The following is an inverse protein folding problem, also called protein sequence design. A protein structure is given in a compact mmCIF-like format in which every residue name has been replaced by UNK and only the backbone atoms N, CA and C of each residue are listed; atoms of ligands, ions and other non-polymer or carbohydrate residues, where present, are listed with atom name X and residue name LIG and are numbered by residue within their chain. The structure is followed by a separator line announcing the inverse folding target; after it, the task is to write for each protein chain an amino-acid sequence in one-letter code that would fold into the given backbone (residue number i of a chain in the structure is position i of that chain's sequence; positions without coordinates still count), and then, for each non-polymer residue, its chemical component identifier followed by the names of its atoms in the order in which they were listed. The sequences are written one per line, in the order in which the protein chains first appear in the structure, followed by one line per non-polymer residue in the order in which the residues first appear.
data_IF_397383310979
#
_entry.id   IF_397383310979
#
_cell.length_a   1.000
_cell.length_b   1.000
_cell.length_c   1.000
_cell.angle_alpha   90.00
_cell.angle_beta   90.00
_cell.angle_gamma   90.00
#
_symmetry.space_group_name_H-M   'P 1'
#
loop_
_entity.id
_entity.type
_entity.pdbx_description
1 polymer ?
#
# COMPACT_ATOMS: atom_id res chain seq x y z
N UNK A 1 -18.13 -12.94 2.70
CA UNK A 1 -16.97 -12.26 2.55
C UNK A 1 -15.96 -13.01 2.58
N UNK A 2 -14.89 -12.81 1.42
CA UNK A 2 -14.01 -13.23 1.28
C UNK A 2 -12.74 -12.97 2.38
N UNK A 3 -12.39 -14.22 2.98
CA UNK A 3 -11.15 -13.81 3.71
C UNK A 3 -10.30 -13.81 3.53
N UNK A 4 -9.19 -12.70 4.30
CA UNK A 4 -7.63 -12.35 3.58
C UNK A 4 -7.06 -13.28 3.20
N UNK A 5 -6.67 -14.38 3.31
CA UNK A 5 -5.82 -15.74 3.05
C UNK A 5 -6.75 -16.15 2.05
N UNK A 6 -7.89 -16.57 1.75
CA UNK A 6 -8.01 -17.15 0.01
C UNK A 6 -7.85 -15.92 -0.61
N UNK A 7 -7.69 -14.61 -0.74
CA UNK A 7 -7.54 -13.61 -1.22
C UNK A 7 -6.46 -13.90 -1.81
N UNK A 8 -4.96 -14.13 -0.17
CA UNK A 8 -3.52 -14.38 -0.72
C UNK A 8 -3.34 -15.07 -1.42
N UNK A 9 -3.83 -16.21 -0.79
CA UNK A 9 -3.98 -17.80 -1.52
C UNK A 9 -4.14 -17.81 -3.09
N UNK A 10 -5.31 -17.35 -3.75
CA UNK A 10 -5.30 -17.16 -5.25
C UNK A 10 -4.48 -16.12 -5.75
N UNK A 11 -3.68 -14.67 -5.18
CA UNK A 11 -2.84 -14.23 -6.01
C UNK A 11 -1.31 -15.12 -5.95
N UNK A 12 -1.20 -15.99 -4.76
CA UNK A 12 -0.11 -16.62 -4.96
C UNK A 12 0.08 -17.65 -5.66
N UNK A 13 -1.29 -18.05 -6.16
CA UNK A 13 -1.13 -19.03 -7.52
C UNK A 13 -1.14 -18.47 -8.69
N UNK A 14 -1.53 -17.66 -9.17
CA UNK A 14 -1.31 -16.75 -10.29
C UNK A 14 -0.26 -16.20 -10.17
N UNK A 15 1.39 -16.19 -9.84
CA UNK A 15 2.60 -15.93 -10.15
C UNK A 15 2.61 -14.52 -10.35
N UNK A 16 1.95 -13.68 -10.26
CA UNK A 16 1.09 -12.13 -10.46
C UNK A 16 2.20 -11.23 -10.25
N UNK A 17 4.16 -11.88 -9.65
CA UNK A 17 4.40 -11.28 -8.69
C UNK A 17 5.75 -11.43 -8.80
N UNK A 18 6.40 -10.12 -9.65
CA UNK A 18 7.71 -10.45 -9.84
C UNK A 18 8.52 -8.84 -9.33
N UNK A 19 8.61 -8.51 -8.06
CA UNK A 19 9.76 -7.98 -8.05
C UNK A 19 11.31 -8.09 -8.64
N UNK A 20 12.06 -7.33 -9.10
CA UNK A 20 14.04 -7.07 -8.85
C UNK A 20 14.31 -6.83 -8.23
N UNK A 21 14.92 -8.04 -7.59
CA UNK A 21 16.18 -7.00 -6.84
C UNK A 21 17.39 -6.58 -7.42
N UNK A 22 17.95 -5.41 -6.93
CA UNK A 22 19.42 -5.02 -7.66
C UNK A 22 20.27 -5.96 -8.44
N UNK A 23 20.16 -7.36 -8.44
CA UNK A 23 21.06 -8.94 -8.43
C UNK A 23 20.32 -9.08 -9.53
N UNK A 24 19.08 -8.97 -9.72
CA UNK A 24 17.87 -9.50 -10.54
C UNK A 24 16.74 -10.49 -10.12
N UNK A 25 17.07 -10.49 -8.69
CA UNK A 25 16.08 -12.03 -8.10
C UNK A 25 14.84 -11.38 -8.08
N UNK A 26 13.76 -12.26 -7.46
CA UNK A 26 12.67 -11.88 -6.95
C UNK A 26 12.62 -11.78 -5.43
N UNK A 27 11.90 -10.70 -4.88
CA UNK A 27 11.39 -10.52 -3.71
C UNK A 27 10.29 -10.87 -3.48
N UNK A 28 10.08 -12.20 -2.97
CA UNK A 28 8.26 -12.39 -3.02
C UNK A 28 7.99 -12.58 -1.21
N UNK A 29 8.56 -12.02 -0.37
CA UNK A 29 8.31 -11.85 1.11
C UNK A 29 7.35 -11.10 1.43
N UNK A 30 6.32 -11.72 1.44
CA UNK A 30 4.81 -10.82 1.91
C UNK A 30 4.72 -9.66 3.09
N UNK A 31 5.75 -10.86 4.42
CA UNK A 31 6.10 -9.95 6.08
C UNK A 31 6.39 -8.51 5.41
N UNK A 32 7.93 -8.59 4.96
CA UNK A 32 8.36 -7.27 4.25
C UNK A 32 7.68 -6.57 3.38
N UNK A 33 7.13 -6.47 2.59
CA UNK A 33 6.40 -5.72 2.02
C UNK A 33 5.41 -5.01 3.09
N UNK A 34 4.69 -6.02 3.75
CA UNK A 34 3.17 -5.56 4.92
C UNK A 34 4.10 -4.99 5.86
N UNK A 35 5.22 -5.09 6.28
CA UNK A 35 5.54 -3.81 7.16
C UNK A 35 6.57 -2.54 6.14
N UNK A 36 6.62 -2.80 5.51
CA UNK A 36 7.14 -1.47 4.51
C UNK A 36 5.76 -0.25 4.05
N UNK A 37 4.59 -1.16 3.86
CA UNK A 37 3.06 -0.54 3.94
C UNK A 37 3.13 0.12 5.27
N UNK A 38 3.16 -0.76 6.47
CA UNK A 38 2.82 0.05 7.59
C UNK A 38 3.95 1.03 8.26
N UNK A 39 4.74 0.59 8.00
CA UNK A 39 5.95 2.19 8.09
C UNK A 39 5.97 3.22 7.18
N UNK A 40 5.53 2.66 6.18
CA UNK A 40 5.38 4.36 5.09
C UNK A 40 4.14 4.75 5.70
N UNK A 41 3.14 4.10 6.24
CA UNK A 41 2.09 4.95 6.93
C UNK A 41 2.46 5.70 8.06
N UNK A 42 2.66 5.10 8.96
CA UNK A 42 3.63 5.81 10.18
C UNK A 42 4.26 6.81 9.80
N UNK A 43 5.33 6.85 9.17
CA UNK A 43 6.10 7.83 8.92
C UNK A 43 5.69 8.88 7.99
N UNK A 44 4.62 8.57 7.41
CA UNK A 44 3.90 10.04 6.73
C UNK A 44 2.93 10.60 7.45
N UNK A 45 3.22 12.18 7.50
CA UNK A 45 2.14 12.69 7.99
C UNK A 45 0.61 12.94 6.91
N UNK A 46 0.96 12.35 5.70
CA UNK A 46 -0.31 12.23 4.67
C UNK A 46 -1.25 10.82 5.72
N UNK A 47 -0.89 10.06 6.70
CA UNK A 47 -1.65 9.23 6.60
C UNK A 47 -2.17 9.45 8.81
N UNK A 48 -3.13 9.37 8.76
CA UNK A 48 -3.35 8.97 9.91
C UNK A 48 -4.01 7.83 10.37
N UNK A 49 -3.45 7.33 11.76
CA UNK A 49 -3.83 6.00 12.34
C UNK A 49 -5.09 6.03 13.03
N UNK A 50 -6.13 4.75 12.56
CA UNK A 50 -7.52 5.57 12.99
C UNK A 50 -7.95 4.57 13.93
N UNK A 51 -7.05 3.27 14.22
CA UNK A 51 -6.99 2.17 14.59
C UNK A 51 -5.88 1.27 14.74
N UNK A 52 -5.43 0.21 15.48
CA UNK A 52 -4.43 -0.75 15.11
C UNK A 52 -4.30 -0.98 14.18
N UNK A 53 -3.29 -0.72 13.40
CA UNK A 53 -2.92 -1.07 12.22
C UNK A 53 -3.96 -0.62 10.62
N UNK A 54 -4.63 0.10 10.72
CA UNK A 54 -5.84 0.90 9.97
C UNK A 54 -5.44 2.61 9.80
N UNK A 55 -5.28 2.78 8.77
CA UNK A 55 -5.07 4.09 8.18
C UNK A 55 -5.95 4.85 7.34
N UNK A 56 -6.04 6.15 7.56
CA UNK A 56 -7.04 6.58 6.25
C UNK A 56 -6.40 8.21 6.05
N UNK A 57 -6.69 8.54 5.15
CA UNK A 57 -6.02 10.09 4.69
C UNK A 57 -5.99 11.44 5.67
N UNK A 58 -5.35 11.80 6.07
CA UNK A 58 -5.49 13.01 7.00
C UNK A 58 -6.38 13.79 6.63
N UNK A 59 -7.18 14.63 6.84
CA UNK A 59 -8.08 15.31 6.77
C UNK A 59 -8.08 16.95 5.94
N UNK A 60 -6.83 17.09 6.64
CA UNK A 60 -5.81 18.34 5.79
C UNK A 60 -5.71 18.19 4.55
N UNK A 61 -5.49 16.83 4.23
CA UNK A 61 -5.30 16.49 2.75
C UNK A 61 -6.23 15.88 2.09
N UNK A 62 -7.63 15.59 2.62
CA UNK A 62 -8.74 15.47 2.03
C UNK A 62 -9.27 16.36 0.53
N UNK A 63 -9.20 17.19 0.91
CA UNK A 63 -9.68 18.20 -0.39
C UNK A 63 -8.96 18.64 -1.54
N UNK A 64 -7.99 17.23 -1.93
CA UNK A 64 -7.40 17.33 -3.34
C UNK A 64 -5.93 17.75 -3.36
N UNK A 65 -4.77 17.22 -2.48
CA UNK A 65 -4.08 17.47 -2.32
C UNK A 65 -3.00 16.97 -3.44
N UNK A 66 -3.11 17.66 -4.64
CA UNK A 66 -2.34 17.77 -5.66
C UNK A 66 -1.03 16.66 -5.13
N UNK A 67 -1.13 15.48 -5.36
CA UNK A 67 -0.07 14.60 -5.03
C UNK A 67 1.06 14.35 -6.08
N UNK A 68 0.72 15.39 -7.25
CA UNK A 68 1.82 15.76 -8.05
C UNK A 68 2.97 16.98 -7.61
N UNK A 69 2.04 17.99 -7.27
CA UNK A 69 2.83 19.20 -6.40
C UNK A 69 3.62 18.88 -5.27
N UNK A 70 3.36 17.74 -5.00
CA UNK A 70 4.58 17.52 -3.42
C UNK A 70 5.52 17.32 -3.65
N UNK A 71 6.57 17.97 -4.54
CA UNK A 71 7.98 17.38 -4.34
C UNK A 71 8.70 16.32 -3.82
N UNK A 72 8.07 15.39 -2.98
CA UNK A 72 9.03 14.75 -1.90
C UNK A 72 8.17 13.28 -1.82
N UNK A 73 7.06 12.93 -2.59
CA UNK A 73 6.29 11.86 -2.02
C UNK A 73 6.65 10.44 -2.78
N UNK A 74 7.65 9.72 -1.74
CA UNK A 74 7.90 8.14 -2.03
C UNK A 74 6.69 7.29 -2.99
N UNK A 75 6.83 6.42 -4.01
CA UNK A 75 6.11 6.43 -4.74
C UNK A 75 5.30 4.84 -3.97
N UNK A 76 5.77 4.79 -2.76
CA UNK A 76 4.88 3.84 -2.08
C UNK A 76 3.63 4.81 -1.46
N UNK A 77 4.10 5.70 -0.77
CA UNK A 77 3.27 6.69 -0.56
C UNK A 77 2.01 7.53 -1.48
N UNK A 78 2.34 7.68 -2.91
CA UNK A 78 1.49 7.93 -3.79
C UNK A 78 0.51 6.84 -3.60
N UNK A 79 1.02 5.50 -3.82
CA UNK A 79 0.36 4.00 -4.17
C UNK A 79 -0.80 3.94 -3.00
N UNK A 80 -0.23 4.08 -1.78
CA UNK A 80 -0.99 3.78 -0.74
C UNK A 80 -2.29 5.25 -0.79
N UNK A 81 -1.93 6.24 -0.78
CA UNK A 81 -2.55 7.17 -0.85
C UNK A 81 -3.47 7.47 -1.80
N UNK A 82 -3.76 6.91 -3.33
CA UNK A 82 -4.35 6.71 -4.19
C UNK A 82 -5.64 5.40 -3.40
N UNK A 83 -5.34 4.60 -3.06
CA UNK A 83 -5.63 3.14 -2.21
C UNK A 83 -7.03 3.74 -1.41
N UNK A 84 -5.97 4.27 -0.65
CA UNK A 84 -6.88 5.31 0.66
C UNK A 84 -8.18 6.70 -0.12
N UNK A 85 -7.80 7.20 -1.24
CA UNK A 85 -8.58 8.16 -1.60
C UNK A 85 -9.85 7.18 -2.32
N UNK A 86 -9.73 5.97 -3.08
CA UNK A 86 -10.59 4.92 -4.18
C UNK A 86 -11.55 4.54 -2.77
N UNK A 87 -10.85 4.12 -1.46
CA UNK A 87 -11.99 3.21 -0.51
C UNK A 87 -12.61 4.42 0.18
N UNK A 88 -12.33 6.02 0.65
CA UNK A 88 -13.27 6.94 1.02
C UNK A 88 -13.52 6.92 2.50
N UNK A 89 -12.41 5.46 3.08
CA UNK A 89 -12.11 5.47 4.64
C UNK A 89 -10.75 4.61 4.87
N UNK A 90 -11.14 4.50 6.17
CA UNK A 90 -9.62 3.18 6.92
C UNK A 90 -9.39 2.59 6.49
N UNK A 91 -8.57 1.79 5.54
CA UNK A 91 -7.69 0.45 5.76
C UNK A 91 -6.97 -0.43 6.39
N UNK A 92 -7.10 -1.41 6.70
CA UNK A 92 -5.85 -2.22 7.48
C UNK A 92 -4.61 -1.83 6.71
N UNK A 93 -3.57 -2.18 7.23
CA UNK A 93 -2.04 -1.92 6.33
C UNK A 93 -2.02 -3.53 5.41
N UNK A 94 -2.54 -4.49 5.29
CA UNK A 94 -2.45 -5.61 4.45
C UNK A 94 -3.55 -5.61 3.35
N UNK A 95 -4.94 -4.81 3.67
CA UNK A 95 -6.12 -4.42 3.08
C UNK A 95 -5.08 -3.79 1.99
N UNK A 96 -4.62 -2.68 2.30
CA UNK A 96 -3.63 -1.63 1.42
C UNK A 96 -2.86 -2.17 0.60
N UNK A 97 -1.91 -2.82 1.38
CA UNK A 97 -0.68 -3.73 0.51
C UNK A 97 -1.59 -4.95 -0.58
N UNK A 98 -2.71 -5.48 -0.34
CA UNK A 98 -3.34 -6.48 -1.65
C UNK A 98 -3.92 -5.48 -2.03
N UNK A 99 -4.43 -4.46 -2.19
CA UNK A 99 -4.80 -3.71 -3.44
C UNK A 99 -3.99 -2.83 -4.28
N UNK A 100 -2.99 -2.28 -3.42
CA UNK A 100 -1.78 -1.92 -4.14
C UNK A 100 -1.15 -3.03 -5.27
N UNK A 101 -1.35 -4.36 -4.70
CA UNK A 101 -0.64 -5.88 -5.31
C UNK A 101 -1.77 -5.65 -6.38
N UNK A 102 -2.78 -5.88 -6.55
CA UNK A 102 -3.96 -6.07 -7.22
C UNK A 102 -3.68 -5.14 -8.41
N UNK A 103 -3.37 -3.58 -8.14
CA UNK A 103 -3.61 -2.63 -9.09
C UNK A 103 -2.16 -2.35 -9.55
N UNK A 104 -0.99 -3.15 -9.54
CA UNK A 104 0.24 -3.20 -9.90
C UNK A 104 0.57 -1.24 -9.25
N UNK A 105 0.04 -0.82 -8.65
CA UNK A 105 0.37 0.71 -8.25
C UNK A 105 1.99 1.18 -8.25
N UNK A 106 2.92 0.12 -7.09
CA UNK A 106 3.96 0.15 -6.64
C UNK A 106 4.79 -1.10 -6.77
N UNK A 107 5.78 -0.65 -7.56
CA UNK A 107 6.91 -1.97 -7.34
C UNK A 107 7.82 -2.03 -6.11
N UNK A 108 7.31 -2.59 -4.98
CA UNK A 108 8.02 -3.28 -4.11
C UNK A 108 9.96 -3.45 -4.69
N UNK A 109 10.77 -2.54 -4.04
CA UNK A 109 12.46 -3.36 -3.97
C UNK A 109 13.28 -4.05 -3.54
#
# INVERSE_FOLDING_TARGET
SLHYEEIHAKIRAKKLYVFRRRDGSVHTDLQRMRKAVNWACIASPFFVRTAYGRYAIAKKYLNGFNTQDAVSTSPLRNAIYRVLQEAGGSLHYEEIHAKIRAKKLYVFR
#
